data_IF_892758894091
#
_entry.id   IF_892758894091
#
_cell.length_a   1.000
_cell.length_b   1.000
_cell.length_c   1.000
_cell.angle_alpha   90.00
_cell.angle_beta   90.00
_cell.angle_gamma   90.00
#
_symmetry.space_group_name_H-M   'P 1'
#
loop_
_entity.id
_entity.type
_entity.pdbx_description
1 polymer ?
#
# COMPACT_ATOMS: atom_id res chain seq x y z
N UNK A 1 -13.56 30.26 -17.93
CA UNK A 1 -13.32 29.79 -16.16
C UNK A 1 -13.19 28.00 -16.25
N UNK A 2 -12.13 27.64 -16.89
CA UNK A 2 -12.07 25.95 -16.88
C UNK A 2 -11.81 25.08 -15.67
N UNK A 3 -12.58 24.40 -15.33
CA UNK A 3 -12.97 23.70 -14.20
C UNK A 3 -11.70 22.89 -13.96
N UNK A 4 -11.42 21.88 -13.09
CA UNK A 4 -10.16 21.69 -12.63
C UNK A 4 -10.73 20.03 -12.85
N UNK A 5 -10.22 19.10 -13.25
CA UNK A 5 -10.79 17.63 -13.10
C UNK A 5 -10.93 17.08 -12.28
N UNK A 6 -11.79 16.74 -11.23
CA UNK A 6 -11.40 15.61 -9.92
C UNK A 6 -11.71 13.86 -10.61
N UNK A 7 -10.18 14.07 -11.19
CA UNK A 7 -9.89 12.57 -11.47
C UNK A 7 -8.92 11.56 -10.52
N UNK A 8 -8.42 12.49 -9.40
CA UNK A 8 -7.03 11.48 -8.24
C UNK A 8 -7.84 10.55 -7.52
N UNK A 9 -9.17 10.86 -7.44
CA UNK A 9 -10.15 9.68 -6.15
C UNK A 9 -10.31 7.56 -6.43
N UNK A 10 -10.67 7.95 -7.56
CA UNK A 10 -10.68 6.47 -8.47
C UNK A 10 -9.27 5.64 -8.22
N UNK A 11 -8.18 6.21 -8.96
CA UNK A 11 -7.02 5.41 -8.57
C UNK A 11 -6.42 4.52 -7.72
N UNK A 12 -6.75 5.46 -6.28
CA UNK A 12 -5.91 4.71 -4.76
C UNK A 12 -6.84 3.96 -4.06
N UNK A 13 -8.06 3.91 -4.59
CA UNK A 13 -8.76 2.93 -3.67
C UNK A 13 -8.09 1.19 -4.71
N UNK A 14 -8.17 1.54 -5.73
CA UNK A 14 -7.76 0.40 -6.98
C UNK A 14 -6.33 -0.01 -6.03
N UNK A 15 -5.11 0.98 -6.27
CA UNK A 15 -3.96 0.15 -6.09
C UNK A 15 -3.74 -0.54 -4.38
N UNK A 16 -4.77 -0.01 -3.22
CA UNK A 16 -4.72 -0.56 -2.11
C UNK A 16 -4.92 -1.93 -1.99
N UNK A 17 -6.00 -2.11 -2.96
CA UNK A 17 -6.84 -3.65 -3.20
C UNK A 17 -6.08 -4.51 -3.97
N UNK A 18 -5.43 -4.04 -5.20
CA UNK A 18 -4.16 -4.57 -6.00
C UNK A 18 -3.05 -5.45 -4.91
N UNK A 19 -2.86 -4.08 -4.11
CA UNK A 19 -1.63 -4.01 -3.19
C UNK A 19 -1.97 -5.80 -2.17
N UNK A 20 -2.94 -5.69 -1.42
CA UNK A 20 -3.86 -6.22 -0.43
C UNK A 20 -4.01 -7.81 -1.35
N UNK A 21 -4.78 -7.86 -2.30
CA UNK A 21 -4.57 -8.96 -3.77
C UNK A 21 -3.30 -10.05 -3.25
N UNK A 22 -2.33 -9.13 -3.89
CA UNK A 22 -0.75 -9.38 -4.51
C UNK A 22 -0.34 -10.51 -2.72
N UNK A 23 -0.12 -9.51 -1.68
CA UNK A 23 -0.01 -9.62 -0.88
C UNK A 23 -0.24 -10.84 0.06
N UNK A 24 -1.77 -11.41 -0.34
CA UNK A 24 -2.28 -12.26 0.21
C UNK A 24 -2.03 -13.47 -0.41
N UNK A 25 -1.91 -13.43 -1.60
CA UNK A 25 -1.43 -14.34 -2.99
C UNK A 25 0.14 -14.84 -2.48
N UNK A 26 0.74 -13.84 -2.59
CA UNK A 26 2.02 -14.25 -1.97
C UNK A 26 2.60 -15.81 -1.10
N UNK A 27 3.64 -16.67 -1.58
CA UNK A 27 3.78 -17.38 -1.13
C UNK A 27 4.67 -17.37 0.51
N UNK A 28 5.87 -16.39 0.22
CA UNK A 28 6.19 -15.56 0.97
C UNK A 28 5.71 -14.84 2.59
N UNK A 29 6.24 -15.81 3.39
CA UNK A 29 6.21 -15.15 5.27
C UNK A 29 6.53 -13.78 5.22
N UNK A 30 7.22 -13.21 4.24
CA UNK A 30 7.61 -11.85 5.02
C UNK A 30 7.95 -11.07 3.56
N UNK A 31 7.17 -9.80 3.50
CA UNK A 31 6.87 -9.23 2.37
C UNK A 31 7.79 -7.60 2.64
N UNK A 32 8.64 -7.26 2.20
CA UNK A 32 8.45 -5.86 1.87
C UNK A 32 8.23 -4.91 1.25
N UNK A 33 7.26 -3.80 1.75
CA UNK A 33 6.43 -2.94 0.73
C UNK A 33 7.20 -1.67 0.63
N UNK A 34 7.61 -1.34 -0.28
CA UNK A 34 8.27 0.19 -0.95
C UNK A 34 7.37 1.05 -0.94
N UNK A 35 6.80 2.10 -0.36
CA UNK A 35 5.83 3.41 -0.20
C UNK A 35 6.19 4.51 -0.28
N UNK A 36 5.38 5.62 -0.42
CA UNK A 36 5.61 7.24 -0.40
C UNK A 36 4.96 7.17 0.79
N UNK A 37 5.39 8.54 1.31
CA UNK A 37 5.74 8.71 3.12
C UNK A 37 4.11 9.19 3.16
N UNK A 38 3.59 9.92 2.65
CA UNK A 38 2.08 10.51 2.17
C UNK A 38 1.08 9.59 2.99
N UNK A 39 0.79 8.11 2.49
CA UNK A 39 0.07 7.87 3.14
C UNK A 39 -0.03 6.18 3.69
N UNK A 40 1.33 6.02 3.98
CA UNK A 40 1.94 4.65 4.32
C UNK A 40 0.46 4.04 5.33
N UNK A 41 1.04 4.99 6.34
CA UNK A 41 -0.09 4.95 7.60
C UNK A 41 -1.32 4.11 6.96
N UNK A 42 -2.18 4.73 6.10
CA UNK A 42 -3.33 4.50 5.91
C UNK A 42 -3.48 3.15 4.70
N UNK A 43 -2.28 3.04 4.25
CA UNK A 43 -2.25 1.81 3.26
C UNK A 43 -1.99 0.69 3.84
N UNK A 44 -0.96 0.51 5.48
CA UNK A 44 -0.60 -0.29 6.15
C UNK A 44 -2.14 -0.73 6.87
N UNK A 45 -2.52 0.40 7.03
CA UNK A 45 -4.14 -0.06 7.60
C UNK A 45 -4.43 -0.83 7.29
N UNK A 46 -4.96 -0.43 6.21
CA UNK A 46 -5.92 -0.89 5.32
C UNK A 46 -5.61 -2.77 4.75
N UNK A 47 -4.35 -2.89 4.47
CA UNK A 47 -4.12 -4.19 4.38
C UNK A 47 -3.93 -5.10 5.76
N UNK A 48 -3.71 -4.42 6.89
CA UNK A 48 -3.61 -5.68 8.02
C UNK A 48 -5.11 -5.48 8.51
N UNK A 49 -5.98 -4.47 7.98
CA UNK A 49 -7.47 -5.11 8.32
C UNK A 49 -7.86 -5.92 6.76
N UNK A 50 -7.25 -6.15 5.81
CA UNK A 50 -7.54 -6.99 4.66
C UNK A 50 -7.19 -8.26 4.75
N UNK A 51 -6.12 -8.40 5.55
CA UNK A 51 -5.52 -9.60 5.89
C UNK A 51 -5.72 -10.41 7.31
N UNK A 52 -6.24 -9.82 8.28
CA UNK A 52 -7.30 -10.31 9.32
C UNK A 52 -8.43 -10.61 8.95
N UNK A 53 -9.33 -10.21 7.97
CA UNK A 53 -10.53 -10.17 7.56
C UNK A 53 -10.15 -11.38 6.61
N UNK A 54 -9.10 -11.82 5.97
CA UNK A 54 -9.14 -12.96 4.53
C UNK A 54 -8.18 -14.36 6.42
N UNK A 55 -8.13 -14.21 7.59
CA UNK A 55 -7.56 -14.59 8.62
C UNK A 55 -5.91 -15.37 8.11
N UNK A 56 -5.70 -14.37 7.49
CA UNK A 56 -3.90 -14.10 7.53
C UNK A 56 -2.76 -13.76 8.13
N UNK A 57 -2.89 -14.36 9.50
CA UNK A 57 -2.28 -13.40 10.86
C UNK A 57 -0.87 -14.54 10.74
N UNK A 58 0.23 -14.61 9.81
CA UNK A 58 1.44 -15.31 9.73
C UNK A 58 2.08 -14.71 9.15
N UNK A 59 2.07 -13.84 8.35
CA UNK A 59 2.53 -13.24 7.89
C UNK A 59 2.96 -11.60 7.95
N UNK A 60 4.49 -11.44 8.01
CA UNK A 60 5.12 -10.06 8.61
C UNK A 60 4.94 -9.37 7.06
N UNK A 61 4.69 -8.18 7.08
CA UNK A 61 4.60 -7.05 6.11
C UNK A 61 5.54 -5.53 6.62
N UNK A 62 6.42 -5.19 6.02
CA UNK A 62 7.07 -3.86 6.62
C UNK A 62 6.86 -3.22 5.88
N UNK A 63 6.37 -2.28 5.62
CA UNK A 63 6.40 -0.85 4.41
C UNK A 63 7.79 -0.12 5.15
N UNK A 64 8.05 0.46 4.22
CA UNK A 64 9.58 1.61 4.13
C UNK A 64 9.08 2.41 3.07
N UNK A 65 9.97 3.61 3.15
CA UNK A 65 9.64 4.68 2.24
C UNK A 65 10.48 5.67 3.27
N UNK A 66 10.88 6.68 2.17
CA UNK A 66 12.11 7.91 2.15
C UNK A 66 11.26 8.87 1.94
N UNK A 67 12.16 10.24 2.77
CA UNK A 67 11.52 11.38 1.93
C UNK A 67 12.48 12.22 1.01
N UNK A 68 13.54 11.01 1.01
CA UNK A 68 14.87 11.71 -0.38
C UNK A 68 14.17 10.54 -0.96
N UNK A 69 14.43 11.03 -2.29
CA UNK A 69 14.94 10.32 -3.31
C UNK A 69 16.38 9.60 -3.52
N UNK A 70 16.30 8.33 -3.35
CA UNK A 70 17.50 7.50 -3.32
C UNK A 70 18.43 7.91 -4.32
N UNK A 71 18.07 7.94 -5.64
CA UNK A 71 19.17 8.28 -6.49
C UNK A 71 20.09 10.54 -6.62
N UNK A 72 19.45 10.83 -5.56
CA UNK A 72 19.84 12.11 -5.44
C UNK A 72 20.81 12.43 -4.01
N UNK A 73 21.39 10.85 -3.36
CA UNK A 73 22.50 10.68 -2.54
C UNK A 73 23.66 10.68 -3.52
#
# INVERSE_FOLDING_TARGET
>A
MPETPKMLAKSASNQKKALATKVSEATQSRVVVTHGTDSLIDTATHLATHLRHRGIASKTVVFTGAHTPEKFR
#
